data_IF_290279824222
#
_entry.id   IF_290279824222
#
_cell.length_a   1.000
_cell.length_b   1.000
_cell.length_c   1.000
_cell.angle_alpha   90.00
_cell.angle_beta   90.00
_cell.angle_gamma   90.00
#
_symmetry.space_group_name_H-M   'P 1'
#
loop_
_entity.id
_entity.type
_entity.pdbx_description
1 polymer ?
#
# COMPACT_ATOMS: atom_id res chain seq x y z
N UNK A 1 3.03 -14.77 -26.45
CA UNK A 1 3.01 -13.69 -25.48
C UNK A 1 1.40 -13.93 -24.62
N UNK A 2 2.14 -13.31 -23.09
CA UNK A 2 0.95 -13.07 -22.74
C UNK A 2 0.21 -11.83 -23.10
N UNK A 3 -1.37 -11.73 -22.61
CA UNK A 3 -1.72 -10.23 -23.25
C UNK A 3 -1.88 -9.41 -21.58
N UNK A 4 -0.85 -9.81 -21.11
CA UNK A 4 -0.86 -8.53 -19.93
C UNK A 4 0.44 -8.59 -20.01
N UNK A 5 1.35 -7.09 -19.31
CA UNK A 5 2.26 -6.75 -19.78
C UNK A 5 2.46 -6.14 -18.02
N UNK A 6 2.12 -6.57 -17.15
CA UNK A 6 2.26 -5.71 -15.97
C UNK A 6 1.33 -6.20 -14.79
N UNK A 7 1.65 -6.76 -13.39
CA UNK A 7 0.81 -7.19 -12.57
C UNK A 7 1.26 -6.29 -11.59
N UNK A 8 0.54 -5.64 -11.18
CA UNK A 8 0.25 -5.06 -9.61
C UNK A 8 0.02 -5.80 -8.78
N UNK A 9 0.72 -5.87 -7.36
CA UNK A 9 0.75 -7.32 -6.52
C UNK A 9 0.52 -5.90 -4.99
N UNK A 10 -0.69 -6.31 -4.30
CA UNK A 10 -0.84 -5.94 -3.14
C UNK A 10 -0.18 -6.84 -1.66
N UNK A 11 0.34 -6.04 -1.12
CA UNK A 11 1.61 -6.44 0.15
C UNK A 11 0.95 -6.95 1.01
N UNK A 12 0.02 -6.51 2.00
CA UNK A 12 -0.38 -7.09 3.61
C UNK A 12 -1.69 -8.04 2.98
N UNK A 13 -1.54 -9.14 3.42
CA UNK A 13 -2.85 -10.37 3.25
C UNK A 13 -2.94 -10.77 1.84
N UNK A 14 -1.99 -10.70 0.94
CA UNK A 14 -1.98 -10.87 -0.46
C UNK A 14 -0.78 -11.48 -0.93
N UNK A 15 0.71 -10.61 -1.14
CA UNK A 15 1.98 -10.96 -1.48
C UNK A 15 2.47 -11.68 -0.20
N UNK A 16 2.49 -10.90 1.24
CA UNK A 16 2.87 -11.36 2.24
C UNK A 16 2.13 -12.56 2.96
N UNK A 17 3.09 -13.50 3.55
CA UNK A 17 2.22 -14.04 4.42
C UNK A 17 1.70 -13.86 5.86
N UNK A 18 0.93 -14.42 6.52
CA UNK A 18 0.47 -13.83 7.79
C UNK A 18 1.53 -13.70 8.81
N UNK A 19 2.77 -14.03 8.90
CA UNK A 19 3.91 -13.85 9.55
C UNK A 19 4.91 -12.53 8.99
N UNK A 20 4.58 -11.90 8.21
CA UNK A 20 5.04 -11.06 7.05
C UNK A 20 6.21 -11.77 6.06
N UNK A 21 6.65 -12.84 5.89
CA UNK A 21 7.45 -13.34 5.33
C UNK A 21 6.96 -13.36 3.39
N UNK A 22 7.90 -14.01 2.52
CA UNK A 22 7.78 -14.23 1.47
C UNK A 22 7.51 -15.87 1.36
N UNK A 23 6.58 -16.26 0.69
CA UNK A 23 6.37 -17.41 0.26
C UNK A 23 7.86 -17.88 -0.66
N UNK A 24 8.88 -19.00 -0.50
CA UNK A 24 9.55 -19.24 -1.59
C UNK A 24 9.20 -19.72 -3.12
N UNK A 25 7.83 -20.48 -2.83
CA UNK A 25 7.02 -20.71 -4.13
C UNK A 25 6.32 -19.22 -4.84
N UNK A 26 5.87 -18.49 -3.87
CA UNK A 26 5.76 -16.99 -5.21
C UNK A 26 6.90 -16.29 -5.46
N UNK A 27 7.93 -16.57 -4.34
CA UNK A 27 9.24 -15.67 -5.35
C UNK A 27 9.72 -16.09 -6.38
N UNK A 28 9.82 -17.76 -6.67
CA UNK A 28 9.93 -18.47 -8.03
C UNK A 28 8.51 -18.20 -9.27
N UNK A 29 7.65 -17.96 -8.59
CA UNK A 29 6.70 -17.68 -9.63
C UNK A 29 6.94 -16.24 -9.84
N UNK A 30 6.63 -15.15 -9.52
CA UNK A 30 7.30 -13.91 -9.64
C UNK A 30 8.28 -13.80 -10.11
N UNK A 31 9.62 -14.51 -10.33
CA UNK A 31 11.04 -14.72 -11.17
C UNK A 31 10.53 -14.73 -12.29
N UNK A 32 9.60 -16.11 -12.78
CA UNK A 32 9.31 -16.86 -13.88
C UNK A 32 8.73 -15.98 -14.84
N UNK A 33 7.74 -15.14 -14.39
CA UNK A 33 6.81 -13.91 -14.65
C UNK A 33 7.51 -12.83 -15.55
N UNK A 34 8.71 -12.31 -14.39
CA UNK A 34 9.67 -11.16 -14.95
C UNK A 34 10.81 -11.79 -15.85
N UNK A 35 10.89 -13.44 -16.15
CA UNK A 35 11.40 -14.19 -17.12
C UNK A 35 11.08 -13.97 -18.73
N UNK A 36 9.82 -14.15 -18.55
CA UNK A 36 9.40 -14.10 -19.54
C UNK A 36 8.21 -12.34 -20.00
N UNK A 37 9.20 -11.65 -19.23
CA UNK A 37 9.07 -10.54 -19.83
C UNK A 37 7.93 -9.12 -18.98
N UNK A 38 7.21 -9.82 -17.96
CA UNK A 38 5.99 -9.31 -17.41
C UNK A 38 6.43 -8.72 -16.31
N UNK A 39 6.28 -7.40 -16.16
CA UNK A 39 6.67 -6.54 -14.97
C UNK A 39 5.87 -6.94 -14.12
N UNK A 40 6.17 -7.34 -12.80
CA UNK A 40 5.36 -7.32 -11.49
C UNK A 40 5.89 -6.19 -10.51
N UNK A 41 4.97 -5.64 -9.78
CA UNK A 41 5.09 -4.31 -9.04
C UNK A 41 4.49 -4.37 -8.04
N UNK A 42 4.97 -3.95 -6.85
CA UNK A 42 4.63 -3.79 -5.43
C UNK A 42 3.20 -2.91 -5.67
N UNK A 43 1.96 -2.36 -5.15
CA UNK A 43 1.07 -1.30 -4.65
C UNK A 43 0.57 -1.57 -3.56
N UNK A 44 0.94 -0.71 -2.68
CA UNK A 44 1.39 -0.83 -1.44
C UNK A 44 0.97 0.45 -0.51
N UNK A 45 0.14 0.51 0.63
CA UNK A 45 0.08 1.39 1.60
C UNK A 45 1.30 1.58 2.49
N UNK A 46 2.61 1.11 2.49
CA UNK A 46 3.79 0.86 2.95
C UNK A 46 4.63 2.10 2.24
N UNK A 47 5.55 2.55 3.35
CA UNK A 47 6.64 3.57 2.23
C UNK A 47 7.78 2.88 1.89
N UNK A 48 8.53 3.62 1.03
CA UNK A 48 9.62 3.27 0.14
C UNK A 48 10.77 2.26 1.26
N UNK A 49 10.86 3.12 2.10
CA UNK A 49 11.98 2.31 3.65
C UNK A 49 12.04 0.76 3.67
N UNK A 50 9.99 0.59 3.94
CA UNK A 50 9.60 -0.39 4.28
C UNK A 50 9.57 -1.84 3.51
N UNK A 51 9.67 -1.73 2.37
CA UNK A 51 10.06 -2.03 1.18
C UNK A 51 11.15 -2.73 1.24
N UNK A 52 12.84 -2.06 1.08
CA UNK A 52 13.65 -2.41 1.28
C UNK A 52 14.51 -3.56 1.48
N UNK A 53 13.67 -4.63 2.76
CA UNK A 53 13.86 -6.03 2.84
C UNK A 53 13.56 -6.86 2.14
N UNK A 54 12.34 -6.38 1.42
CA UNK A 54 11.65 -7.23 0.38
C UNK A 54 11.96 -7.27 -1.29
N UNK A 55 12.39 -6.05 -1.55
CA UNK A 55 13.10 -5.84 -2.69
C UNK A 55 14.69 -6.51 -2.81
N UNK A 56 15.44 -6.90 -1.53
CA UNK A 56 16.24 -7.61 -1.50
C UNK A 56 15.96 -9.12 -2.05
N UNK A 57 14.94 -9.40 -1.61
CA UNK A 57 14.55 -10.95 -2.22
C UNK A 57 13.90 -11.10 -3.04
N UNK A 58 13.27 -9.98 -3.85
CA UNK A 58 12.76 -9.95 -4.97
C UNK A 58 13.13 -8.17 -5.94
N UNK A 59 14.54 -8.79 -6.51
CA UNK A 59 15.08 -7.99 -7.36
C UNK A 59 14.15 -7.79 -8.90
N UNK A 60 13.86 -8.72 -9.20
CA UNK A 60 12.69 -8.27 -10.37
C UNK A 60 11.50 -7.65 -10.41
N UNK A 61 11.22 -7.27 -8.70
CA UNK A 61 10.30 -6.17 -8.56
C UNK A 61 10.64 -4.76 -8.73
N UNK A 62 11.36 -4.36 -9.92
CA UNK A 62 11.50 -2.76 -9.96
C UNK A 62 10.76 -1.57 -10.10
N UNK A 63 9.34 -1.44 -9.82
CA UNK A 63 8.41 -0.57 -8.91
C UNK A 63 7.75 -1.19 -7.93
N UNK A 64 7.45 0.05 -7.55
CA UNK A 64 6.34 0.52 -6.41
C UNK A 64 5.31 1.20 -6.71
N UNK A 65 3.77 1.09 -6.83
CA UNK A 65 2.70 1.82 -6.25
C UNK A 65 2.73 2.04 -4.82
N UNK A 66 3.49 3.16 -4.44
CA UNK A 66 3.34 3.47 -2.94
C UNK A 66 2.89 4.21 -2.33
N UNK A 67 2.72 4.36 -0.68
CA UNK A 67 1.41 5.21 -0.07
C UNK A 67 0.09 5.02 -0.51
N UNK A 68 -0.21 4.18 -0.64
CA UNK A 68 -1.52 3.76 -1.36
C UNK A 68 -1.97 4.47 -2.94
N UNK A 69 -1.23 4.61 -3.63
CA UNK A 69 -0.94 5.14 -4.98
C UNK A 69 -0.34 7.11 -4.45
N UNK A 70 0.03 7.44 -3.89
CA UNK A 70 0.82 8.62 -3.51
C UNK A 70 2.11 8.30 -4.50
N UNK A 71 2.76 7.49 -4.26
CA UNK A 71 3.81 7.70 -4.66
C UNK A 71 4.37 6.20 -5.75
N UNK A 72 4.70 6.66 -6.75
CA UNK A 72 5.46 5.35 -7.99
C UNK A 72 6.70 5.77 -7.69
N UNK A 73 7.91 4.75 -7.67
CA UNK A 73 8.99 4.64 -7.08
C UNK A 73 9.95 3.69 -7.76
N UNK A 74 10.75 3.96 -8.81
CA UNK A 74 11.63 3.08 -9.31
C UNK A 74 12.60 2.58 -8.33
N UNK A 75 12.89 1.41 -8.02
CA UNK A 75 14.04 0.82 -7.07
C UNK A 75 15.30 0.70 -7.87
N UNK A 76 15.65 0.66 -9.05
CA UNK A 76 16.31 0.62 -10.02
C UNK A 76 17.48 1.74 -10.35
N UNK A 77 16.67 2.95 -10.41
CA UNK A 77 16.93 3.97 -10.34
C UNK A 77 16.65 4.85 -8.98
N UNK A 78 16.44 4.38 -8.05
CA UNK A 78 16.33 4.97 -7.03
C UNK A 78 16.05 6.71 -6.85
N UNK A 79 14.67 6.65 -7.71
CA UNK A 79 14.04 7.83 -7.84
C UNK A 79 12.52 7.63 -7.65
N UNK A 80 11.33 8.60 -7.54
CA UNK A 80 10.33 9.15 -7.61
C UNK A 80 9.99 8.95 -8.98
N UNK A 81 9.16 8.30 -9.89
CA UNK A 81 8.15 8.21 -10.88
C UNK A 81 7.12 9.55 -11.08
N UNK A 82 6.46 9.46 -9.89
CA UNK A 82 5.10 9.88 -9.56
C UNK A 82 5.05 10.41 -8.04
N UNK A 83 4.73 11.78 -7.70
CA UNK A 83 4.53 12.10 -6.04
C UNK A 83 3.34 12.93 -6.25
N UNK A 84 2.33 12.48 -5.60
CA UNK A 84 1.22 13.85 -5.28
C UNK A 84 0.89 13.66 -3.57
N UNK A 85 0.99 15.10 -3.29
CA UNK A 85 1.04 15.32 -2.05
C UNK A 85 -0.50 16.02 -1.33
N UNK A 86 -0.59 15.91 -0.05
CA UNK A 86 -1.44 16.34 0.87
C UNK A 86 -0.85 18.13 1.17
N UNK A 87 -1.42 18.86 1.14
CA UNK A 87 -0.90 20.19 2.18
C UNK A 87 -0.67 20.24 3.74
N UNK A 88 0.52 20.81 3.73
CA UNK A 88 0.48 21.22 5.33
C UNK A 88 -0.73 21.45 5.85
N UNK A 89 -1.46 22.45 5.19
CA UNK A 89 -2.26 22.84 6.14
C UNK A 89 -3.37 21.68 6.82
N UNK A 90 -3.52 20.63 6.01
CA UNK A 90 -4.06 19.50 6.09
C UNK A 90 -3.51 18.82 6.95
N UNK A 91 -2.27 18.28 7.16
CA UNK A 91 -1.43 17.67 7.88
C UNK A 91 -1.57 18.28 9.40
N UNK A 92 -1.86 19.75 9.66
CA UNK A 92 -1.54 20.57 10.91
C UNK A 92 -3.02 19.45 11.55
N UNK A 93 -4.41 19.72 10.36
CA UNK A 93 -5.61 19.97 11.12
C UNK A 93 -5.81 18.32 11.77
N UNK A 94 -4.80 17.67 11.00
CA UNK A 94 -4.97 15.61 10.98
C UNK A 94 -4.26 15.16 12.36
N UNK A 95 -3.17 15.85 12.08
CA UNK A 95 -2.75 15.65 13.99
C UNK A 95 -3.26 16.63 15.10
N UNK A 96 -4.08 17.54 14.83
CA UNK A 96 -4.94 18.36 15.41
C UNK A 96 -6.15 17.23 16.09
N UNK A 97 -6.46 16.69 15.24
CA UNK A 97 -7.76 15.49 14.98
C UNK A 97 -7.23 14.31 16.11
N UNK A 98 -6.27 13.92 16.06
CA UNK A 98 -5.45 12.48 16.22
C UNK A 98 -4.89 12.79 17.55
N UNK A 99 -4.38 13.78 17.99
CA UNK A 99 -4.12 13.75 19.18
C UNK A 99 -5.39 14.39 19.99
N UNK A 100 -6.83 14.70 19.89
CA UNK A 100 -7.92 14.69 21.01
C UNK A 100 -8.40 13.47 20.83
N UNK A 101 -7.86 12.16 20.60
CA UNK A 101 -8.48 11.05 20.27
C UNK A 101 -7.10 10.38 21.28
N UNK A 102 -5.63 10.90 21.92
CA UNK A 102 -4.95 10.24 21.86
C UNK A 102 -4.32 8.90 20.76
N UNK A 103 -4.23 9.49 19.56
CA UNK A 103 -4.04 8.70 18.52
C UNK A 103 -2.40 8.56 17.64
N UNK A 104 -2.15 7.66 17.22
CA UNK A 104 -0.85 7.92 16.90
C UNK A 104 -0.55 8.02 15.42
N UNK A 105 -0.49 9.33 15.45
CA UNK A 105 0.04 10.04 13.95
C UNK A 105 1.74 9.39 13.84
N UNK A 106 1.18 8.93 12.19
CA UNK A 106 2.24 8.78 11.20
C UNK A 106 2.46 9.14 9.54
N UNK A 107 3.34 10.05 9.80
CA UNK A 107 3.89 11.29 8.43
C UNK A 107 4.53 9.92 7.78
N UNK A 108 4.42 9.60 6.22
CA UNK A 108 4.88 9.01 5.29
C UNK A 108 5.13 9.98 4.44
N UNK A 109 6.69 10.34 4.13
CA UNK A 109 7.47 10.85 3.10
C UNK A 109 7.60 9.86 1.86
N UNK A 110 8.49 10.70 0.94
CA UNK A 110 8.87 9.92 -0.12
C UNK A 110 10.20 9.01 0.05
N UNK A 111 10.66 9.73 1.52
CA UNK A 111 12.45 9.21 2.07
C UNK A 111 12.19 8.72 3.31
N UNK A 112 10.98 8.87 4.20
CA UNK A 112 11.29 9.19 5.53
C UNK A 112 9.52 8.21 5.85
N UNK A 113 9.95 7.47 7.23
CA UNK A 113 8.69 7.28 8.03
C UNK A 113 8.90 8.28 9.46
N UNK A 114 7.83 8.86 9.72
CA UNK A 114 8.09 9.64 10.95
C UNK A 114 7.15 9.81 11.93
N UNK A 115 6.88 9.17 13.29
CA UNK A 115 5.77 8.80 14.11
C UNK A 115 6.93 9.65 15.67
N UNK A 116 5.93 9.71 16.93
CA UNK A 116 6.05 10.04 18.06
C UNK A 116 6.73 9.26 18.83
N UNK A 117 8.07 9.32 19.29
CA UNK A 117 8.59 8.06 19.98
C UNK A 117 8.18 7.68 21.36
N UNK A 118 7.34 7.92 22.24
CA UNK A 118 6.62 7.24 23.19
C UNK A 118 5.33 6.63 22.89
N UNK A 119 4.66 6.44 21.43
CA UNK A 119 3.82 6.14 21.37
C UNK A 119 4.18 4.18 20.38
N UNK A 120 5.52 4.51 19.79
CA UNK A 120 6.46 3.35 19.30
C UNK A 120 5.71 2.24 20.45
N UNK A 121 6.46 2.64 21.50
CA UNK A 121 6.45 1.26 22.49
C UNK A 121 4.66 0.66 23.09
N UNK A 122 4.26 1.72 22.61
CA UNK A 122 2.59 1.34 22.56
C UNK A 122 2.10 1.13 21.37
N UNK A 123 2.14 0.34 20.83
CA UNK A 123 1.95 -0.21 18.98
C UNK A 123 0.78 -0.68 19.07
N UNK A 124 0.80 -2.24 20.02
CA UNK A 124 -0.14 -2.98 20.98
C UNK A 124 -1.53 -2.31 20.91
N UNK A 125 -1.65 -0.94 21.42
CA UNK A 125 -3.01 -0.05 21.67
C UNK A 125 -3.61 0.30 20.22
N UNK A 126 -2.78 0.50 19.58
CA UNK A 126 -3.00 0.65 18.14
C UNK A 126 -3.42 -0.26 17.27
N UNK A 127 -3.60 -1.61 17.77
CA UNK A 127 -3.66 -2.81 16.97
C UNK A 127 -2.39 -2.81 16.13
N UNK A 128 -1.15 -2.32 16.41
CA UNK A 128 -0.31 -2.32 15.44
C UNK A 128 0.95 -2.54 15.86
N UNK A 129 1.09 -3.85 16.65
CA UNK A 129 1.66 -4.49 17.63
C UNK A 129 2.82 -5.50 16.84
N UNK A 130 2.40 -5.92 16.02
CA UNK A 130 2.89 -6.70 14.94
C UNK A 130 4.18 -5.84 14.15
N UNK A 131 4.11 -4.59 13.37
CA UNK A 131 4.60 -3.44 12.94
C UNK A 131 6.12 -3.13 13.75
N UNK A 132 5.69 -3.00 15.09
CA UNK A 132 6.27 -2.47 16.48
C UNK A 132 7.92 -2.71 15.66
N UNK A 133 8.59 -3.60 15.56
CA UNK A 133 10.07 -4.29 15.26
C UNK A 133 10.32 -3.51 14.18
N UNK A 134 9.80 -3.13 13.08
CA UNK A 134 10.04 -2.53 11.76
C UNK A 134 10.04 -1.03 12.19
N UNK A 135 8.87 -0.07 13.03
CA UNK A 135 8.57 1.12 13.38
C UNK A 135 9.92 1.43 14.46
N UNK A 136 10.69 0.49 14.78
CA UNK A 136 11.53 0.95 16.04
C UNK A 136 13.08 0.85 14.75
N UNK A 137 13.04 0.02 13.86
CA UNK A 137 14.61 -0.20 13.05
C UNK A 137 14.59 1.19 12.24
N UNK A 138 12.89 1.46 11.26
CA UNK A 138 12.96 2.27 10.00
C UNK A 138 12.52 3.60 10.19
N UNK A 139 11.67 4.24 11.53
CA UNK A 139 11.08 5.24 11.43
C UNK A 139 12.62 6.17 12.27
N UNK A 140 11.61 7.48 11.59
CA UNK A 140 12.29 8.68 12.77
C UNK A 140 11.47 8.70 13.76
N UNK A 141 12.26 9.07 15.00
CA UNK A 141 11.41 9.70 15.98
C UNK A 141 11.38 10.98 16.23
N UNK A 142 10.17 11.27 16.44
CA UNK A 142 9.87 12.91 17.38
C UNK A 142 9.29 13.28 18.46
N UNK A 143 9.32 14.22 19.58
CA UNK A 143 9.28 14.35 20.55
C UNK A 143 7.59 14.63 20.30
N UNK A 144 7.63 15.66 19.53
CA UNK A 144 6.18 16.69 18.72
C UNK A 144 5.85 16.64 17.77
N UNK A 145 4.58 15.90 17.30
CA UNK A 145 4.02 15.88 15.98
C UNK A 145 3.44 16.67 15.69
N UNK A 146 3.10 17.83 16.30
CA UNK A 146 2.45 19.18 15.98
C UNK A 146 3.32 20.47 15.64
N UNK A 147 4.52 20.05 16.44
CA UNK A 147 5.75 21.06 16.03
C UNK A 147 6.45 20.54 14.33
N UNK A 148 6.49 19.09 14.32
CA UNK A 148 6.53 18.65 13.12
C UNK A 148 5.91 18.81 12.06
N UNK A 149 4.85 18.58 12.15
CA UNK A 149 3.75 19.04 11.08
C UNK A 149 4.06 20.31 10.37
N UNK A 150 4.58 21.19 11.02
CA UNK A 150 4.80 22.67 10.58
C UNK A 150 6.27 22.80 9.79
N UNK A 151 7.11 21.79 9.58
CA UNK A 151 7.95 22.08 8.93
C UNK A 151 7.63 21.29 7.54
N UNK A 152 6.39 20.86 7.20
CA UNK A 152 6.47 20.32 6.05
C UNK A 152 5.31 21.31 5.41
N UNK A 153 5.44 21.53 4.13
CA UNK A 153 4.48 22.24 2.90
C UNK A 153 3.63 21.27 2.51
N UNK A 154 3.56 20.45 2.37
CA UNK A 154 3.32 18.73 1.91
C UNK A 154 3.90 17.85 2.33
N UNK A 155 3.03 16.69 2.45
CA UNK A 155 3.47 15.53 2.03
C UNK A 155 2.71 14.30 1.46
N UNK A 156 3.13 13.34 0.73
CA UNK A 156 2.30 12.35 0.39
C UNK A 156 0.85 11.21 0.95
N UNK A 157 1.26 11.29 2.76
CA UNK A 157 0.11 10.57 2.99
C UNK A 157 0.82 10.80 4.66
N UNK A 158 -0.58 10.40 5.53
CA UNK A 158 -0.63 10.66 6.74
C UNK A 158 -1.70 9.47 6.92
N UNK A 159 -1.07 8.38 7.95
CA UNK A 159 -1.85 7.64 9.04
C UNK A 159 -2.42 7.89 9.92
N UNK A 160 -3.18 7.51 11.11
CA UNK A 160 -3.68 7.86 11.88
C UNK A 160 -4.06 6.58 12.84
N UNK A 161 -3.69 5.74 13.29
CA UNK A 161 -3.72 4.63 14.32
C UNK A 161 -4.63 4.96 15.33
N UNK A 162 -5.61 4.82 15.74
CA UNK A 162 -7.15 5.06 16.77
C UNK A 162 -7.04 3.62 17.77
N UNK A 163 -7.52 4.18 19.31
CA UNK A 163 -6.86 2.71 20.14
C UNK A 163 -8.21 1.89 19.74
N UNK A 164 -9.12 2.83 19.13
CA UNK A 164 -10.73 1.95 19.16
C UNK A 164 -11.29 2.37 17.07
N UNK A 165 -12.01 1.07 17.08
CA UNK A 165 -13.27 1.43 15.53
C UNK A 165 -14.25 2.65 15.94
N UNK A 166 -14.18 3.22 17.37
CA UNK A 166 -15.28 4.42 17.51
C UNK A 166 -14.44 5.39 17.43
N UNK A 167 -13.56 5.44 18.03
CA UNK A 167 -12.87 6.64 17.65
C UNK A 167 -11.96 6.92 16.41
N UNK A 168 -11.87 6.31 15.69
CA UNK A 168 -11.47 6.56 14.29
C UNK A 168 -12.97 6.61 13.74
N UNK A 169 -13.76 6.42 14.13
CA UNK A 169 -15.07 6.66 13.54
C UNK A 169 -15.31 8.01 13.77
N UNK A 170 -15.32 8.34 14.70
CA UNK A 170 -15.07 10.05 15.15
C UNK A 170 -14.22 10.87 14.63
N UNK A 171 -13.06 10.51 14.48
CA UNK A 171 -11.91 10.90 14.02
C UNK A 171 -11.77 11.33 12.23
N UNK A 172 -12.43 10.57 11.38
CA UNK A 172 -13.02 10.46 10.40
C UNK A 172 -14.30 11.52 10.28
N UNK A 173 -15.62 10.87 11.19
CA UNK A 173 -16.42 12.45 10.99
C UNK A 173 -15.71 13.78 10.88
N UNK A 174 -14.33 13.56 11.58
CA UNK A 174 -13.84 15.21 11.88
C UNK A 174 -13.41 15.86 10.88
N UNK A 175 -12.68 14.49 9.94
CA UNK A 175 -12.11 14.98 8.70
C UNK A 175 -12.62 14.97 7.54
N UNK A 176 -13.62 14.21 7.56
CA UNK A 176 -14.55 13.74 6.14
C UNK A 176 -14.60 14.99 5.18
N UNK A 177 -15.01 16.40 5.94
CA UNK A 177 -14.80 17.38 5.06
C UNK A 177 -13.85 18.13 4.45
N UNK A 178 -12.44 17.62 4.73
CA UNK A 178 -11.48 18.07 3.82
C UNK A 178 -11.40 17.51 2.30
N UNK A 179 -10.90 17.70 1.63
CA UNK A 179 -10.25 17.15 0.15
C UNK A 179 -9.35 16.18 0.51
N UNK A 180 -9.29 15.03 1.03
CA UNK A 180 -8.72 13.94 1.10
C UNK A 180 -9.69 12.25 0.64
N UNK A 181 -8.42 11.52 -0.21
CA UNK A 181 -8.81 10.20 0.21
C UNK A 181 -8.84 9.71 0.95
N UNK A 182 -9.50 8.66 2.05
CA UNK A 182 -9.61 8.04 2.79
C UNK A 182 -9.60 6.68 2.64
N UNK A 183 -8.59 5.63 3.41
CA UNK A 183 -8.63 4.43 3.17
C UNK A 183 -8.85 3.65 5.02
N UNK A 184 -9.53 2.62 4.99
CA UNK A 184 -9.85 2.55 6.67
C UNK A 184 -8.82 1.15 6.13
N UNK A 185 -7.77 1.43 6.95
CA UNK A 185 -7.11 -0.29 7.00
C UNK A 185 -6.89 -0.59 7.99
N UNK A 186 -6.33 -1.90 8.60
CA UNK A 186 -6.41 -2.81 9.85
C UNK A 186 -6.29 -2.30 10.80
N UNK A 187 -7.27 -2.86 11.49
CA UNK A 187 -7.90 -2.44 13.10
C UNK A 187 -8.68 -1.31 12.83
N UNK A 188 -8.21 -0.16 13.70
CA UNK A 188 -8.46 1.11 13.73
C UNK A 188 -7.37 2.18 13.54
N UNK A 189 -7.03 1.96 11.82
CA UNK A 189 -6.47 3.24 11.03
C UNK A 189 -7.39 3.14 10.49
N UNK A 190 -6.78 4.95 9.95
CA UNK A 190 -7.40 5.65 9.08
C UNK A 190 -6.49 6.57 8.40
N UNK A 191 -6.15 6.01 7.02
CA UNK A 191 -5.17 6.57 6.31
C UNK A 191 -5.66 7.84 4.97
N UNK A 192 -5.02 8.76 5.04
CA UNK A 192 -4.93 9.82 4.34
C UNK A 192 -4.20 10.38 3.18
N UNK A 193 -4.39 11.03 1.62
CA UNK A 193 -4.13 11.03 1.09
C UNK A 193 -4.72 12.36 0.33
N UNK A 194 -4.03 12.97 -0.93
CA UNK A 194 -4.38 13.88 -1.50
C UNK A 194 -5.54 13.25 -2.12
N UNK A 195 -6.76 14.36 -2.58
CA UNK A 195 -8.21 14.14 -2.76
C UNK A 195 -8.19 13.27 -4.04
N UNK A 196 -8.23 12.04 -4.68
CA UNK A 196 -7.99 11.58 -5.75
C UNK A 196 -7.40 10.53 -5.60
N UNK A 197 -6.20 10.52 -4.66
CA UNK A 197 -5.24 9.67 -4.70
C UNK A 197 -5.90 8.54 -4.61
N UNK A 198 -5.37 6.76 -5.05
CA UNK A 198 -5.93 5.47 -5.15
C UNK A 198 -4.86 4.73 -5.26
N UNK A 199 -4.58 3.34 -5.31
CA UNK A 199 -3.54 2.38 -5.99
C UNK A 199 -4.26 2.52 -7.15
N UNK A 200 -5.24 3.18 -7.60
CA UNK A 200 -5.86 3.12 -8.87
C UNK A 200 -4.94 3.95 -9.86
N UNK A 201 -4.80 5.12 -9.17
CA UNK A 201 -4.19 6.74 -9.69
C UNK A 201 -2.97 6.52 -9.37
N UNK A 202 -2.36 5.62 -9.02
CA UNK A 202 -0.46 5.25 -8.91
C UNK A 202 -0.17 4.20 -9.78
N UNK A 203 -1.02 3.41 -9.84
CA UNK A 203 -1.20 2.38 -11.12
C UNK A 203 -0.94 2.91 -12.87
N UNK A 204 -1.97 4.53 -12.80
CA UNK A 204 -2.36 4.49 -13.99
C UNK A 204 -1.12 5.48 -14.77
N UNK A 205 -0.59 6.40 -12.80
CA UNK A 205 0.82 6.72 -13.32
C UNK A 205 2.15 5.63 -13.63
N UNK A 206 2.03 4.76 -13.27
CA UNK A 206 3.29 3.57 -13.39
C UNK A 206 2.53 3.01 -14.97
N UNK A 207 1.64 2.67 -15.09
CA UNK A 207 1.94 2.26 -16.68
C UNK A 207 1.60 3.26 -17.69
N UNK A 208 1.53 4.80 -17.58
CA UNK A 208 1.49 5.57 -18.23
C UNK A 208 3.23 5.75 -18.56
N UNK A 209 4.08 5.50 -17.41
CA UNK A 209 5.40 5.63 -17.12
C UNK A 209 6.09 4.47 -18.03
N UNK A 210 5.71 3.28 -18.16
CA UNK A 210 5.62 2.12 -18.72
C UNK A 210 5.00 2.13 -20.11
N UNK A 211 4.41 3.17 -20.55
CA UNK A 211 3.71 3.04 -21.76
C UNK A 211 2.86 1.79 -22.16
N UNK A 212 2.64 0.76 -20.78
CA UNK A 212 1.36 0.02 -20.87
C UNK A 212 -0.15 0.28 -20.63
N UNK A 213 -1.00 -0.13 -21.25
CA UNK A 213 -2.37 0.14 -20.78
C UNK A 213 -2.98 -0.62 -19.67
N UNK A 214 -3.90 0.41 -19.12
CA UNK A 214 -4.67 -0.48 -17.83
C UNK A 214 -5.04 -2.20 -18.15
N UNK A 215 -5.63 -2.17 -19.74
CA UNK A 215 -6.27 -3.33 -19.93
C UNK A 215 -5.10 -4.64 -20.43
N UNK A 216 -4.06 -4.34 -20.31
CA UNK A 216 -2.62 -5.09 -20.68
C UNK A 216 -2.26 -4.90 -19.10
N UNK A 217 -2.77 -4.64 -17.88
CA UNK A 217 -2.78 -4.24 -16.54
C UNK A 217 -3.40 -5.31 -15.56
N UNK A 218 -2.92 -6.98 -15.15
CA UNK A 218 -3.63 -7.25 -13.93
C UNK A 218 -3.47 -7.00 -12.56
N UNK A 219 -4.05 -7.15 -11.67
CA UNK A 219 -3.93 -7.16 -10.39
C UNK A 219 -4.67 -7.77 -9.23
N UNK A 220 -3.90 -7.83 -8.50
CA UNK A 220 -4.34 -9.00 -7.25
C UNK A 220 -3.95 -8.47 -5.84
N UNK A 221 -5.39 -8.86 -4.67
CA UNK A 221 -5.65 -7.97 -4.18
C UNK A 221 -6.40 -8.88 -2.71
N UNK A 222 -6.56 -8.27 -1.53
CA UNK A 222 -7.74 -8.77 -0.96
C UNK A 222 -8.79 -7.96 -0.40
N UNK A 223 -8.36 -6.53 0.16
CA UNK A 223 -8.71 -5.39 0.61
C UNK A 223 -9.79 -4.40 0.39
N UNK A 224 -10.34 -3.84 1.19
CA UNK A 224 -11.45 -2.44 0.14
C UNK A 224 -9.89 -1.16 -0.43
N UNK A 225 -9.23 -0.86 0.29
CA UNK A 225 -7.87 -0.48 -0.32
C UNK A 225 -7.53 -1.09 -1.77
N UNK A 226 -7.51 -2.15 -2.05
CA UNK A 226 -7.34 -2.33 -3.60
C UNK A 226 -8.69 -2.53 -4.49
N UNK A 227 -9.80 -2.60 -3.87
CA UNK A 227 -10.88 -2.37 -5.23
C UNK A 227 -10.45 -1.50 -6.23
N UNK A 228 -10.14 -0.18 -6.05
CA UNK A 228 -10.56 1.48 -6.96
C UNK A 228 -9.44 0.09 -7.94
N UNK A 229 -8.13 -0.21 -7.74
CA UNK A 229 -7.30 -0.89 -8.35
C UNK A 229 -7.53 -1.90 -9.28
N UNK A 230 -8.24 -2.99 -8.69
CA UNK A 230 -9.12 -4.18 -8.96
C UNK A 230 -10.19 -3.85 -9.97
N UNK A 231 -11.04 -2.81 -9.77
CA UNK A 231 -12.01 -2.52 -10.87
C UNK A 231 -10.89 -1.74 -12.21
N UNK A 232 -9.94 -1.21 -11.86
CA UNK A 232 -9.75 -0.35 -13.14
C UNK A 232 -8.19 -1.17 -14.18
N UNK A 233 -7.83 -2.52 -13.98
CA UNK A 233 -7.15 -3.51 -14.46
C UNK A 233 -7.96 -4.32 -14.94
N UNK A 234 -7.30 -4.43 -16.34
CA UNK A 234 -7.87 -5.92 -17.57
C UNK A 234 -8.05 -7.01 -16.78
N UNK A 235 -7.45 -7.35 -15.57
CA UNK A 235 -8.13 -8.74 -15.00
C UNK A 235 -7.63 -8.57 -13.05
N UNK A 236 -8.82 -8.83 -12.65
CA UNK A 236 -8.42 -8.64 -11.34
C UNK A 236 -8.40 -10.11 -10.75
N UNK A 237 -8.01 -10.20 -9.89
CA UNK A 237 -8.14 -11.27 -8.74
C UNK A 237 -8.01 -11.09 -7.57
N UNK A 238 -8.89 -11.37 -6.20
CA UNK A 238 -9.08 -11.71 -5.53
C UNK A 238 -8.07 -12.72 -4.69
N UNK A 239 -7.80 -12.34 -3.43
CA UNK A 239 -7.18 -13.35 -2.75
C UNK A 239 -7.75 -14.38 -1.72
N UNK A 240 -7.95 -15.69 -1.54
CA UNK A 240 -9.28 -16.63 -0.66
C UNK A 240 -9.42 -15.81 0.74
N UNK A 241 -8.31 -15.31 1.32
CA UNK A 241 -8.64 -14.55 2.53
C UNK A 241 -8.95 -13.48 2.51
N UNK A 242 -9.54 -12.92 1.13
CA UNK A 242 -10.01 -11.15 0.98
C UNK A 242 -11.68 -11.31 1.23
N UNK A 243 -11.61 -10.10 1.34
CA UNK A 243 -13.21 -9.66 1.79
C UNK A 243 -14.10 -10.21 0.77
N UNK A 244 -15.44 -10.27 1.04
CA UNK A 244 -16.25 -11.47 0.12
C UNK A 244 -17.04 -10.29 -0.81
N UNK A 245 -17.09 -9.15 -0.53
CA UNK A 245 -17.18 -8.33 -1.57
C UNK A 245 -16.06 -7.75 -2.47
N UNK A 246 -14.85 -7.99 -2.57
CA UNK A 246 -13.47 -8.15 -3.22
C UNK A 246 -13.78 -9.32 -4.01
N UNK A 247 -13.78 -10.42 -3.39
CA UNK A 247 -13.78 -11.52 -4.45
C UNK A 247 -14.69 -11.75 -5.01
N UNK A 248 -16.30 -10.87 -4.84
CA UNK A 248 -17.62 -10.84 -5.99
C UNK A 248 -17.07 -9.48 -6.70
N UNK A 249 -16.54 -8.91 -7.01
CA UNK A 249 -15.62 -7.66 -7.52
C UNK A 249 -14.96 -8.34 -8.70
N UNK A 250 -14.19 -9.13 -8.22
CA UNK A 250 -13.00 -9.95 -9.26
C UNK A 250 -13.24 -10.69 -10.05
N UNK A 251 -12.24 -10.98 -11.75
CA UNK A 251 -12.66 -11.96 -12.71
C UNK A 251 -12.59 -13.25 -12.04
N UNK A 252 -11.40 -13.24 -11.17
CA UNK A 252 -10.98 -14.87 -10.55
C UNK A 252 -10.94 -14.77 -8.53
N UNK A 253 -10.84 -15.38 -8.03
CA UNK A 253 -10.19 -15.89 -7.29
C UNK A 253 -9.25 -16.67 -6.56
N UNK A 254 -8.35 -16.90 -6.22
CA UNK A 254 -6.84 -17.22 -6.18
C UNK A 254 -7.11 -18.20 -4.46
N UNK A 255 -5.94 -18.83 -4.15
CA UNK A 255 -5.87 -19.47 -2.87
C UNK A 255 -5.42 -18.42 -1.70
N UNK A 256 -5.32 -18.17 -0.54
CA UNK A 256 -4.92 -17.43 0.33
C UNK A 256 -3.57 -17.35 0.55
N UNK A 257 -3.09 -16.16 1.34
CA UNK A 257 -1.89 -15.39 1.10
C UNK A 257 -0.65 -16.17 2.11
N UNK A 258 -1.26 -17.53 3.28
CA UNK A 258 -0.25 -18.71 3.02
C UNK A 258 -0.31 -19.75 2.54
N UNK A 259 -0.59 -19.80 1.36
CA UNK A 259 -1.40 -21.04 0.54
C UNK A 259 -0.54 -20.79 -0.89
N UNK A 260 0.05 -19.70 -0.92
CA UNK A 260 1.13 -19.25 -2.56
C UNK A 260 -0.02 -18.94 -3.42
N UNK A 261 -1.03 -17.95 -3.35
CA UNK A 261 -2.03 -17.35 -3.59
C UNK A 261 -1.84 -16.52 -5.20
N UNK A 262 -1.10 -15.55 -4.65
CA UNK A 262 -0.06 -15.09 -5.84
C UNK A 262 0.42 -15.34 -7.05
N UNK A 263 1.39 -16.76 -5.97
CA UNK A 263 1.72 -17.88 -7.51
C UNK A 263 0.91 -17.94 -8.10
N UNK A 264 -0.40 -18.99 -7.58
CA UNK A 264 -1.45 -19.41 -8.21
C UNK A 264 -1.53 -19.11 -9.31
N UNK A 265 -2.12 -17.28 -9.12
CA UNK A 265 -2.62 -16.35 -10.15
C UNK A 265 -1.76 -15.73 -11.05
N UNK A 266 -0.41 -15.61 -10.84
CA UNK A 266 0.37 -15.25 -11.83
C UNK A 266 0.50 -16.89 -12.49
N UNK A 267 0.69 -17.90 -12.13
CA UNK A 267 0.42 -18.79 -12.90
C UNK A 267 -0.66 -19.11 -14.11
N UNK A 268 -1.73 -19.17 -13.55
CA UNK A 268 -3.30 -18.74 -14.26
C UNK A 268 -2.58 -17.55 -15.30
N UNK A 269 -2.06 -16.68 -14.92
CA UNK A 269 -1.83 -15.73 -15.71
C UNK A 269 -1.08 -16.13 -17.07
N UNK A 270 0.04 -16.58 -16.50
CA UNK A 270 0.71 -17.06 -17.70
C UNK A 270 0.33 -17.87 -18.70
N UNK A 271 -0.46 -19.18 -18.65
CA UNK A 271 -1.37 -19.48 -19.42
C UNK A 271 -2.03 -19.14 -20.12
N UNK A 272 -2.75 -17.95 -19.64
CA UNK A 272 -3.96 -17.26 -20.64
C UNK A 272 -2.96 -16.69 -21.73
N UNK A 273 -3.33 -17.50 -22.95
CA UNK A 273 -3.32 -17.45 -24.06
C UNK A 273 -4.38 -16.44 -24.62
N UNK A 274 -3.64 -15.38 -25.35
CA UNK A 274 -4.46 -14.51 -26.66
C UNK A 274 -5.23 -15.51 -27.38
N UNK A 275 -6.41 -15.70 -27.38
CA UNK A 275 -7.25 -15.78 -28.43
C UNK A 275 -7.06 -15.09 -29.75
#
# INVERSE_FOLDING_TARGET
MSEYKLIAVDMDGTLLRSDKSLDPDTIRDVEEAARQGIQVAYSTGRAVPELEAYVRQLPCMRYAVALSGALVYDFQERKSVFCQMLSGAYIEEIVRVAAQYDAMAHFLTEDESIVRIDQVSQMADFHMGIYQPMFLKLTRKVDDMRAEAKRFDAIPKVNVYFRSAKDRAAGYEALKRLPLSFAFAEGASLEMNAAGVTKASGLRALTKHLGISMTETAGIGDADNDRAMLEAVGWSVAMGNGAEDIKALCDAVTEDNDHNGVGKAIRSLLTIKSL
#
